data_IF_819273127400
#
_entry.id   IF_819273127400
#
_cell.length_a   1.000
_cell.length_b   1.000
_cell.length_c   1.000
_cell.angle_alpha   90.00
_cell.angle_beta   90.00
_cell.angle_gamma   90.00
#
_symmetry.space_group_name_H-M   'P 1'
#
loop_
_entity.id
_entity.type
_entity.pdbx_description
1 polymer ?
#
# COMPACT_ATOMS: atom_id res chain seq x y z
N UNK A 1 -4.71 -11.57 -22.92
CA UNK A 1 -3.54 -11.15 -22.44
C UNK A 1 -3.86 -9.36 -21.75
N UNK A 2 -4.00 -8.86 -20.80
CA UNK A 2 -4.32 -7.69 -20.50
C UNK A 2 -2.92 -7.20 -20.48
N UNK A 3 -2.92 -5.90 -20.16
CA UNK A 3 -1.64 -5.18 -19.71
C UNK A 3 -2.58 -4.62 -18.33
N UNK A 4 -1.82 -4.97 -17.76
CA UNK A 4 -1.90 -4.37 -16.07
C UNK A 4 -1.36 -3.61 -15.47
N UNK A 5 -1.39 -3.21 -14.52
CA UNK A 5 -0.53 -1.35 -13.84
C UNK A 5 -0.88 -1.93 -12.00
N UNK A 6 0.09 -1.69 -11.38
CA UNK A 6 -0.67 -2.14 -9.79
C UNK A 6 0.15 -0.76 -8.99
N UNK A 7 -0.80 -0.06 -9.03
CA UNK A 7 -0.26 1.47 -8.83
C UNK A 7 0.13 1.49 -7.30
N UNK A 8 1.34 1.57 -6.93
CA UNK A 8 1.87 2.11 -5.35
C UNK A 8 2.30 3.30 -5.05
N UNK A 9 2.49 3.86 -3.73
CA UNK A 9 2.98 4.89 -3.33
C UNK A 9 4.76 4.74 -4.07
N UNK A 10 5.02 5.56 -4.51
CA UNK A 10 6.81 6.14 -4.84
C UNK A 10 7.46 5.42 -3.58
N UNK A 11 8.72 4.56 -4.08
CA UNK A 11 9.56 3.76 -3.30
C UNK A 11 9.05 2.49 -2.62
N UNK A 12 7.51 1.94 -2.93
CA UNK A 12 7.53 0.89 -2.65
C UNK A 12 7.16 -0.34 -3.83
N UNK A 13 7.40 0.60 -5.13
CA UNK A 13 7.74 -0.38 -6.47
C UNK A 13 8.33 -1.64 -5.69
N UNK A 14 9.35 -2.46 -5.34
CA UNK A 14 9.74 -3.36 -5.54
C UNK A 14 9.29 -4.32 -4.52
N UNK A 15 8.41 -4.01 -3.31
CA UNK A 15 7.42 -4.63 -2.49
C UNK A 15 6.01 -4.98 -3.29
N UNK A 16 5.54 -4.12 -4.15
CA UNK A 16 4.71 -4.42 -4.91
C UNK A 16 5.09 -5.64 -6.21
N UNK A 17 6.14 -5.24 -7.26
CA UNK A 17 6.62 -6.24 -7.50
C UNK A 17 7.33 -7.71 -6.61
N UNK A 18 7.48 -7.73 -5.62
CA UNK A 18 7.53 -8.86 -4.98
C UNK A 18 6.46 -9.54 -4.51
N UNK A 19 5.07 -8.81 -4.65
CA UNK A 19 3.67 -9.77 -4.20
C UNK A 19 3.80 -10.16 -5.56
N UNK A 20 3.68 -9.53 -6.50
CA UNK A 20 3.36 -10.18 -8.08
C UNK A 20 4.16 -11.31 -8.17
N UNK A 21 5.06 -11.08 -8.11
CA UNK A 21 5.65 -12.35 -8.54
C UNK A 21 5.54 -13.95 -7.37
N UNK A 22 5.17 -13.37 -5.95
CA UNK A 22 4.93 -14.55 -5.10
C UNK A 22 3.90 -15.15 -5.65
N UNK A 23 2.94 -14.59 -6.58
CA UNK A 23 1.38 -14.45 -7.10
C UNK A 23 1.84 -15.63 -8.70
N UNK A 24 2.98 -15.44 -8.85
CA UNK A 24 3.47 -15.57 -10.26
C UNK A 24 3.39 -15.15 -11.73
N UNK A 25 2.59 -13.62 -11.06
CA UNK A 25 2.64 -12.84 -12.03
C UNK A 25 3.29 -12.03 -12.68
N UNK A 26 4.76 -11.78 -12.51
CA UNK A 26 5.68 -11.51 -12.66
C UNK A 26 7.20 -11.90 -12.64
N UNK A 27 7.94 -12.30 -13.81
CA UNK A 27 9.07 -12.74 -13.18
C UNK A 27 10.13 -11.83 -12.39
N UNK A 28 10.53 -12.00 -11.38
CA UNK A 28 11.64 -11.41 -10.59
C UNK A 28 12.59 -12.25 -10.28
N UNK A 29 13.86 -11.88 -10.31
CA UNK A 29 14.74 -12.33 -10.14
C UNK A 29 14.79 -12.05 -8.29
N UNK A 30 14.65 -13.90 -7.56
CA UNK A 30 14.77 -13.49 -6.00
C UNK A 30 15.95 -13.12 -5.64
N UNK A 31 17.14 -13.07 -6.02
CA UNK A 31 18.19 -12.89 -6.25
C UNK A 31 18.64 -11.08 -5.64
N UNK A 32 18.03 -10.43 -7.04
CA UNK A 32 17.69 -9.00 -6.92
C UNK A 32 17.24 -8.21 -5.41
N UNK A 33 16.26 -9.30 -5.02
CA UNK A 33 15.72 -8.81 -4.19
C UNK A 33 16.36 -8.89 -2.63
N UNK A 34 17.63 -9.52 -2.61
CA UNK A 34 18.75 -9.42 -1.55
C UNK A 34 19.37 -8.05 -1.62
N UNK A 35 19.60 -7.95 -2.72
CA UNK A 35 20.90 -6.98 -2.45
C UNK A 35 20.06 -5.54 -2.05
N UNK A 36 18.54 -5.60 -2.19
CA UNK A 36 17.91 -4.02 -1.91
C UNK A 36 18.10 -4.56 -0.13
N UNK A 37 17.99 -5.57 0.50
CA UNK A 37 17.87 -6.29 2.01
C UNK A 37 19.41 -6.24 2.29
N UNK A 38 20.62 -6.83 2.08
CA UNK A 38 22.06 -6.96 2.34
C UNK A 38 22.51 -5.78 2.97
N UNK A 39 23.14 -5.98 4.95
CA UNK A 39 23.49 -5.03 5.45
C UNK A 39 25.26 -5.30 5.59
N UNK A 40 25.41 -5.77 4.55
CA UNK A 40 27.19 -5.83 4.46
C UNK A 40 27.88 -5.14 3.48
N UNK A 41 27.44 -4.85 2.51
CA UNK A 41 28.35 -3.72 1.77
C UNK A 41 27.10 -3.16 1.60
N UNK A 42 27.53 -1.18 1.63
CA UNK A 42 27.14 0.45 1.49
C UNK A 42 26.71 -0.20 0.03
N UNK A 43 25.64 -0.85 -0.26
CA UNK A 43 24.70 -1.23 -1.97
C UNK A 43 23.81 0.09 -2.00
N UNK A 44 24.41 0.89 -2.64
CA UNK A 44 23.36 2.06 -4.02
C UNK A 44 22.45 0.88 -4.66
N UNK A 45 21.00 1.47 -4.65
CA UNK A 45 19.67 0.96 -5.06
C UNK A 45 20.04 0.61 -6.40
N UNK A 46 20.79 -0.43 -7.07
CA UNK A 46 20.35 -0.36 -8.36
C UNK A 46 19.08 -0.33 -8.96
N UNK A 47 18.30 0.48 -8.97
CA UNK A 47 16.83 0.45 -9.95
C UNK A 47 16.78 -0.61 -10.73
N UNK A 48 16.61 -1.70 -10.26
CA UNK A 48 15.01 -1.75 -11.58
C UNK A 48 14.53 -0.83 -12.15
N UNK A 49 14.18 -0.67 -13.67
CA UNK A 49 13.39 0.52 -14.07
C UNK A 49 12.13 0.40 -13.82
N UNK A 50 11.67 0.69 -12.95
CA UNK A 50 9.96 0.61 -12.74
C UNK A 50 9.58 2.04 -13.02
N UNK A 51 8.48 2.17 -13.40
CA UNK A 51 7.98 3.28 -13.66
C UNK A 51 7.18 3.91 -12.78
N UNK A 52 7.84 4.86 -12.24
CA UNK A 52 7.63 5.32 -10.96
C UNK A 52 6.02 5.65 -10.59
N UNK A 53 5.73 4.78 -9.24
CA UNK A 53 4.37 5.07 -8.76
C UNK A 53 3.56 3.26 -9.32
N UNK A 54 4.84 2.71 -9.64
CA UNK A 54 3.93 1.24 -10.12
C UNK A 54 4.47 0.30 -10.64
N UNK A 55 3.68 -0.96 -10.73
CA UNK A 55 4.24 -2.00 -11.93
C UNK A 55 3.49 -2.38 -12.70
N UNK A 56 4.30 -2.50 -14.29
CA UNK A 56 3.15 -2.54 -15.19
C UNK A 56 3.48 -4.34 -15.60
N UNK A 57 2.63 -5.08 -15.47
CA UNK A 57 2.71 -6.99 -15.44
C UNK A 57 1.58 -7.18 -16.62
N UNK A 58 1.50 -8.22 -17.41
CA UNK A 58 1.10 -9.06 -18.23
C UNK A 58 0.28 -9.99 -17.21
N UNK A 59 -0.84 -10.25 -18.17
CA UNK A 59 -1.50 -10.87 -17.27
C UNK A 59 -3.46 -11.16 -17.76
N UNK A 60 -4.39 -11.83 -17.68
CA UNK A 60 -6.01 -12.09 -17.55
C UNK A 60 -6.76 -11.14 -16.81
N UNK A 61 -7.77 -11.33 -16.89
CA UNK A 61 -8.66 -10.73 -16.13
C UNK A 61 -8.65 -11.30 -14.76
N UNK A 62 -8.55 -12.70 -14.83
CA UNK A 62 -8.72 -13.26 -13.38
C UNK A 62 -7.60 -12.80 -12.42
N UNK A 63 -5.95 -12.70 -13.29
CA UNK A 63 -5.22 -12.24 -13.02
C UNK A 63 -5.04 -10.57 -11.97
N UNK A 64 -6.32 -10.06 -12.66
CA UNK A 64 -6.18 -8.82 -12.14
C UNK A 64 -7.13 -8.93 -10.72
N UNK A 65 -8.07 -9.86 -10.62
CA UNK A 65 -8.53 -10.66 -9.70
C UNK A 65 -7.95 -10.67 -8.38
N UNK A 66 -6.85 -11.85 -8.76
CA UNK A 66 -5.72 -12.05 -7.97
C UNK A 66 -5.03 -10.93 -7.21
N UNK A 67 -4.74 -10.31 -8.28
CA UNK A 67 -3.55 -9.04 -7.62
C UNK A 67 -4.86 -8.03 -6.82
N UNK A 68 -6.09 -7.86 -7.38
CA UNK A 68 -6.67 -7.26 -6.12
C UNK A 68 -6.97 -8.10 -4.62
N UNK A 69 -6.88 -9.06 -4.73
CA UNK A 69 -7.00 -9.90 -3.82
C UNK A 69 -6.33 -9.75 -2.86
N UNK A 70 -4.96 -10.25 -3.58
CA UNK A 70 -3.78 -10.50 -2.92
C UNK A 70 -2.83 -9.28 -2.33
N UNK A 71 -3.00 -8.47 -3.09
CA UNK A 71 -2.12 -7.27 -3.05
C UNK A 71 -1.81 -6.10 -2.08
N UNK A 72 -0.81 -5.94 -1.38
CA UNK A 72 -0.85 -5.52 0.35
C UNK A 72 -0.49 -3.57 -0.15
N UNK A 73 0.30 -4.10 -0.73
CA UNK A 73 1.44 -2.91 -1.36
C UNK A 73 0.64 -1.96 -1.77
N UNK A 74 -0.23 -2.06 -3.11
CA UNK A 74 -0.70 -1.76 -4.37
C UNK A 74 -1.61 -0.91 -3.79
N UNK A 75 -1.95 0.47 -3.85
CA UNK A 75 -3.61 1.26 -4.02
C UNK A 75 -4.28 1.45 -4.99
N UNK A 76 -4.26 0.40 -5.92
CA UNK A 76 -5.19 0.23 -6.76
C UNK A 76 -4.11 -1.09 -8.09
N UNK A 77 -5.07 -1.58 -8.50
CA UNK A 77 -5.03 -2.40 -9.90
C UNK A 77 -5.97 -1.83 -11.25
N UNK A 78 -4.84 -1.33 -12.10
CA UNK A 78 -5.09 -0.98 -13.50
C UNK A 78 -5.82 -1.79 -14.25
N UNK A 79 -6.22 -2.06 -15.68
CA UNK A 79 -6.23 -2.53 -16.64
C UNK A 79 -5.62 -1.52 -17.76
N UNK A 80 -5.06 -1.29 -18.49
CA UNK A 80 -4.75 -0.74 -19.08
C UNK A 80 -4.93 -0.89 -21.01
N UNK A 81 -6.10 -0.24 -21.21
CA UNK A 81 -7.16 -0.49 -22.10
C UNK A 81 -6.15 -0.08 -23.97
N UNK A 82 -5.74 0.95 -23.94
CA UNK A 82 -4.83 1.43 -24.67
C UNK A 82 -3.59 2.82 -24.32
N UNK A 83 -2.56 2.52 -25.27
CA UNK A 83 -2.05 3.52 -25.73
C UNK A 83 -1.27 4.49 -27.03
N UNK A 84 -1.81 5.47 -27.11
CA UNK A 84 -1.38 5.86 -28.70
C UNK A 84 -0.90 7.72 -28.09
N UNK A 85 -0.33 7.56 -29.36
CA UNK A 85 0.26 9.08 -29.31
C UNK A 85 -1.28 10.24 -29.97
N UNK A 86 -1.54 11.59 -29.23
CA UNK A 86 -2.49 12.63 -29.33
C UNK A 86 -1.77 14.00 -29.18
N UNK A 87 -1.80 14.57 -30.16
CA UNK A 87 -1.55 16.15 -30.10
C UNK A 87 -2.78 16.90 -30.22
N UNK A 88 -3.97 16.69 -30.54
CA UNK A 88 -5.26 17.25 -31.02
C UNK A 88 -6.46 16.45 -30.51
N UNK A 89 -7.70 17.19 -30.27
CA UNK A 89 -8.75 16.98 -29.71
C UNK A 89 -9.22 15.75 -30.64
N UNK A 90 -9.44 16.07 -32.10
CA UNK A 90 -10.14 14.67 -33.32
C UNK A 90 -9.38 13.96 -33.04
N UNK A 91 -8.31 13.88 -32.85
CA UNK A 91 -7.38 12.51 -32.99
C UNK A 91 -7.19 11.62 -31.50
N UNK A 92 -7.68 12.45 -30.46
CA UNK A 92 -7.49 11.71 -28.88
C UNK A 92 -9.14 11.24 -29.18
N UNK A 93 -10.05 11.58 -29.22
CA UNK A 93 -11.42 11.23 -29.34
C UNK A 93 -11.36 9.78 -30.22
N UNK A 94 -11.15 9.75 -31.78
CA UNK A 94 -11.19 9.29 -32.61
C UNK A 94 -10.26 7.80 -32.11
N UNK A 95 -9.15 8.03 -31.79
CA UNK A 95 -8.55 6.71 -31.31
C UNK A 95 -9.08 6.23 -29.82
N UNK A 96 -9.96 6.93 -28.52
CA UNK A 96 -10.20 6.92 -27.31
C UNK A 96 -11.54 5.70 -27.74
N UNK A 97 -12.63 6.34 -28.96
CA UNK A 97 -13.70 5.58 -29.44
C UNK A 97 -13.18 3.72 -29.43
N UNK A 98 -11.83 3.72 -30.35
CA UNK A 98 -11.76 2.06 -30.44
C UNK A 98 -11.24 1.55 -29.47
N UNK A 99 -11.86 1.78 -28.23
CA UNK A 99 -10.98 1.06 -27.18
C UNK A 99 -12.29 0.07 -26.77
N UNK A 100 -12.15 -1.41 -26.60
CA UNK A 100 -13.23 -2.40 -26.37
C UNK A 100 -13.82 -1.94 -24.70
N UNK A 101 -14.41 -0.49 -25.04
CA UNK A 101 -15.24 0.20 -23.71
C UNK A 101 -16.22 -1.04 -23.28
N UNK A 102 -17.02 -1.96 -23.97
CA UNK A 102 -18.36 -2.56 -23.49
C UNK A 102 -17.93 -3.85 -22.82
N UNK A 103 -16.47 -4.05 -22.91
CA UNK A 103 -15.68 -5.25 -21.99
C UNK A 103 -16.26 -5.20 -20.59
N UNK A 104 -16.07 -3.52 -20.01
CA UNK A 104 -15.72 -2.66 -18.94
C UNK A 104 -16.77 -1.47 -18.60
N UNK A 105 -17.95 -1.48 -19.18
CA UNK A 105 -18.84 -0.60 -18.82
C UNK A 105 -20.19 -1.23 -19.15
N UNK A 106 -20.98 -1.16 -18.33
CA UNK A 106 -22.31 -1.72 -18.25
C UNK A 106 -22.94 -0.58 -19.09
N UNK A 107 -24.18 -0.66 -19.37
CA UNK A 107 -25.41 0.36 -19.91
C UNK A 107 -25.81 1.31 -18.57
N UNK A 108 -25.30 2.29 -19.06
CA UNK A 108 -25.75 3.21 -18.02
C UNK A 108 -24.64 3.53 -17.09
N UNK A 109 -23.99 2.58 -16.87
CA UNK A 109 -22.70 2.60 -15.50
C UNK A 109 -22.30 4.33 -15.53
N UNK A 110 -22.55 4.89 -14.86
CA UNK A 110 -21.66 6.26 -14.46
C UNK A 110 -20.30 5.88 -14.40
N UNK A 111 -19.61 6.89 -14.86
CA UNK A 111 -18.09 6.82 -15.17
C UNK A 111 -17.41 8.76 -14.04
N UNK A 112 -16.16 7.92 -13.24
CA UNK A 112 -15.37 9.25 -12.72
C UNK A 112 -14.12 9.12 -13.80
N UNK A 113 -13.69 10.73 -14.47
CA UNK A 113 -12.58 10.65 -14.71
C UNK A 113 -10.95 11.41 -14.24
N UNK A 114 -10.07 10.57 -13.83
CA UNK A 114 -8.82 11.33 -13.17
C UNK A 114 -7.92 11.55 -14.65
N UNK A 115 -7.96 12.88 -14.81
CA UNK A 115 -7.08 13.07 -16.40
C UNK A 115 -5.40 13.68 -15.45
N UNK A 116 -4.29 13.40 -16.24
CA UNK A 116 -3.12 14.35 -15.56
C UNK A 116 -2.40 14.55 -17.05
N UNK A 117 -1.82 15.59 -17.27
CA UNK A 117 -1.50 15.77 -18.85
C UNK A 117 0.35 16.49 -17.89
N UNK A 118 1.25 16.28 -18.59
CA UNK A 118 2.60 16.60 -18.53
C UNK A 118 3.72 16.78 -19.98
N UNK A 119 4.02 17.92 -20.20
CA UNK A 119 4.63 18.18 -21.34
C UNK A 119 3.80 17.90 -22.70
N UNK A 120 2.36 17.57 -22.94
CA UNK A 120 2.09 17.36 -23.96
C UNK A 120 0.89 18.53 -24.39
N UNK A 121 1.08 18.53 -25.81
CA UNK A 121 0.07 19.48 -26.20
C UNK A 121 -1.63 19.98 -25.94
N UNK A 122 -2.37 18.71 -25.50
CA UNK A 122 -3.26 18.35 -24.51
C UNK A 122 -3.20 18.41 -23.49
N UNK A 123 -3.03 19.75 -22.65
CA UNK A 123 -2.51 19.99 -21.60
C UNK A 123 -4.07 20.53 -20.86
N UNK A 124 -4.65 20.94 -21.27
CA UNK A 124 -6.52 21.28 -20.16
C UNK A 124 -6.68 19.93 -19.63
N UNK A 125 -7.17 19.48 -18.69
CA UNK A 125 -6.98 18.03 -17.97
C UNK A 125 -9.11 18.04 -18.45
N UNK A 126 -9.71 19.24 -17.87
CA UNK A 126 -11.36 18.70 -17.88
C UNK A 126 -11.09 18.66 -19.43
N UNK A 127 -10.78 19.21 -20.80
CA UNK A 127 -11.23 19.31 -21.99
C UNK A 127 -10.68 18.26 -22.58
N UNK A 128 -10.02 17.30 -22.37
CA UNK A 128 -9.31 15.69 -22.12
C UNK A 128 -9.82 15.28 -21.62
N UNK A 129 -10.50 15.17 -20.46
CA UNK A 129 -11.83 14.67 -19.78
C UNK A 129 -13.28 14.44 -20.50
N UNK A 130 -13.65 15.59 -21.40
CA UNK A 130 -14.92 15.63 -21.74
C UNK A 130 -14.72 15.13 -23.78
N UNK A 131 -13.61 14.90 -23.97
CA UNK A 131 -13.52 14.30 -25.27
C UNK A 131 -12.94 12.94 -25.08
N UNK A 132 -13.11 12.12 -23.69
CA UNK A 132 -12.62 11.01 -23.52
C UNK A 132 -14.07 10.60 -22.95
N UNK A 133 -14.93 11.08 -22.43
CA UNK A 133 -16.34 10.93 -22.08
C UNK A 133 -16.97 10.87 -23.53
N UNK A 134 -17.07 11.88 -24.29
CA UNK A 134 -17.91 11.97 -25.74
C UNK A 134 -16.92 10.61 -26.10
N UNK A 135 -16.11 10.20 -26.52
CA UNK A 135 -15.57 9.25 -27.29
C UNK A 135 -15.74 7.91 -26.35
N UNK A 136 -16.24 7.41 -25.10
CA UNK A 136 -17.23 6.41 -24.98
C UNK A 136 -18.55 6.64 -25.24
N UNK A 137 -18.99 7.56 -25.17
CA UNK A 137 -20.39 7.67 -26.06
C UNK A 137 -20.36 7.38 -27.40
N UNK A 138 -19.57 7.95 -27.96
CA UNK A 138 -19.60 7.33 -29.38
C UNK A 138 -19.49 5.71 -29.46
N UNK A 139 -18.69 5.08 -28.71
CA UNK A 139 -18.53 3.72 -28.87
C UNK A 139 -19.62 2.96 -28.14
N UNK A 140 -20.53 3.34 -27.61
CA UNK A 140 -21.66 2.41 -26.76
C UNK A 140 -23.19 3.12 -26.85
N UNK A 141 -22.51 4.12 -27.87
CA UNK A 141 -23.94 4.71 -28.68
C UNK A 141 -24.60 5.78 -27.31
N UNK A 142 -24.38 5.99 -26.25
CA UNK A 142 -25.15 6.37 -25.23
C UNK A 142 -24.07 7.24 -24.67
N UNK A 143 -23.83 8.83 -24.45
CA UNK A 143 -22.84 8.66 -23.48
C UNK A 143 -23.31 8.68 -21.72
N UNK A 144 -21.87 8.13 -21.65
CA UNK A 144 -21.97 7.62 -19.47
C UNK A 144 -21.83 9.44 -18.90
N UNK A 145 -22.96 9.03 -17.62
CA UNK A 145 -23.08 9.52 -16.37
C UNK A 145 -21.41 10.39 -15.89
N UNK A 146 -21.22 11.34 -16.33
CA UNK A 146 -20.09 11.84 -15.70
C UNK A 146 -19.89 12.41 -14.38
N UNK A 147 -19.51 11.79 -13.30
CA UNK A 147 -19.37 12.26 -11.94
C UNK A 147 -17.61 12.88 -11.81
N UNK A 148 -17.55 13.59 -10.78
CA UNK A 148 -16.56 14.65 -10.78
C UNK A 148 -15.58 13.37 -9.97
N UNK A 149 -14.20 13.27 -9.99
CA UNK A 149 -13.25 12.07 -9.46
C UNK A 149 -13.25 12.74 -7.37
N UNK A 150 -13.73 11.28 -7.01
CA UNK A 150 -13.61 11.75 -5.56
C UNK A 150 -12.63 10.56 -4.71
N UNK A 151 -11.56 10.99 -4.05
CA UNK A 151 -11.03 9.34 -3.65
C UNK A 151 -11.62 8.90 -2.48
N UNK A 152 -13.03 9.44 -1.79
CA UNK A 152 -13.45 9.48 -0.35
C UNK A 152 -15.01 9.29 -0.42
N UNK A 153 -15.51 8.87 -1.47
CA UNK A 153 -16.73 8.04 -2.00
C UNK A 153 -16.81 6.47 -1.12
N UNK A 154 -18.80 6.39 -0.98
CA UNK A 154 -18.80 5.27 0.10
C UNK A 154 -18.84 4.16 -0.62
N UNK A 155 -19.89 3.08 -0.49
CA UNK A 155 -19.76 2.27 -1.66
C UNK A 155 -19.87 1.85 -3.10
N UNK A 156 -21.41 2.98 -3.51
CA UNK A 156 -21.93 2.87 -4.66
C UNK A 156 -20.46 4.19 -5.83
N UNK A 157 -19.46 3.69 -6.09
CA UNK A 157 -18.76 4.40 -6.51
C UNK A 157 -18.66 4.38 -8.51
N UNK A 158 -17.94 5.78 -8.61
CA UNK A 158 -18.40 5.43 -10.32
C UNK A 158 -17.31 4.96 -10.61
N UNK A 159 -17.63 3.83 -11.70
CA UNK A 159 -16.19 3.53 -12.55
C UNK A 159 -14.71 4.93 -12.64
N UNK A 160 -14.05 3.86 -11.81
CA UNK A 160 -12.91 5.47 -12.31
C UNK A 160 -11.93 4.92 -13.95
N UNK A 161 -11.80 6.03 -14.68
CA UNK A 161 -10.71 5.39 -15.77
C UNK A 161 -9.78 6.71 -15.29
N UNK A 162 -8.81 6.74 -15.78
CA UNK A 162 -7.94 6.98 -15.51
C UNK A 162 -6.83 7.50 -16.75
N UNK A 163 -6.59 8.90 -17.03
CA UNK A 163 -6.23 9.15 -18.80
C UNK A 163 -4.57 9.86 -17.98
N UNK A 164 -3.53 9.39 -18.32
CA UNK A 164 -2.11 9.83 -18.40
C UNK A 164 -1.67 10.56 -20.14
N UNK A 165 -1.45 11.50 -19.97
CA UNK A 165 -1.20 12.30 -21.30
C UNK A 165 0.50 12.71 -21.07
N UNK A 166 1.59 12.23 -21.19
CA UNK A 166 3.11 12.27 -21.22
C UNK A 166 3.88 12.54 -22.22
N UNK A 167 4.03 13.67 -22.76
CA UNK A 167 4.89 13.75 -24.32
C UNK A 167 4.32 13.37 -25.32
N UNK A 168 2.86 13.73 -25.42
CA UNK A 168 1.84 13.65 -26.22
C UNK A 168 0.87 12.20 -26.12
N UNK A 169 2.18 11.46 -25.50
CA UNK A 169 1.54 9.67 -25.46
C UNK A 169 0.43 9.47 -24.73
N UNK A 170 -0.75 9.31 -24.86
CA UNK A 170 -2.38 9.11 -24.24
C UNK A 170 -2.22 7.74 -23.90
N UNK A 171 -1.90 7.27 -22.33
CA UNK A 171 -2.56 6.10 -22.30
C UNK A 171 -3.91 6.03 -21.44
N UNK A 172 -4.99 5.25 -21.40
CA UNK A 172 -5.61 5.33 -20.99
C UNK A 172 -5.94 3.79 -20.45
N UNK A 173 -6.77 3.78 -18.62
CA UNK A 173 -6.78 2.98 -17.81
C UNK A 173 -7.96 3.05 -17.42
N UNK A 174 -8.52 1.47 -17.09
CA UNK A 174 -9.85 1.39 -16.43
C UNK A 174 -9.52 0.56 -14.80
N UNK A 175 -9.68 1.81 -13.86
CA UNK A 175 -9.48 1.30 -12.25
C UNK A 175 -10.28 -0.18 -12.04
N UNK A 176 -9.60 -1.70 -12.18
CA UNK A 176 -10.43 -2.60 -11.27
C UNK A 176 -11.09 -2.98 -10.14
N UNK A 177 -10.08 -1.83 -9.44
CA UNK A 177 -10.17 -2.07 -7.58
C UNK A 177 -11.39 -1.23 -6.74
N UNK A 178 -11.99 -0.38 -7.65
CA UNK A 178 -12.88 0.82 -7.24
C UNK A 178 -12.70 1.40 -5.97
N UNK A 179 -12.50 1.22 -4.70
CA UNK A 179 -12.00 2.23 -3.42
C UNK A 179 -10.65 2.07 -3.30
N UNK A 180 -9.50 2.58 -2.76
CA UNK A 180 -8.50 2.38 -2.64
C UNK A 180 -8.18 1.13 -2.41
N UNK A 181 -7.49 0.10 -2.23
CA UNK A 181 -7.17 -0.75 -1.86
C UNK A 181 -6.34 -0.75 -0.26
N UNK A 182 -6.04 0.36 0.50
CA UNK A 182 -5.33 0.51 1.59
C UNK A 182 -6.82 0.60 2.45
N UNK A 183 -7.58 0.64 1.70
CA UNK A 183 -9.37 1.12 2.43
C UNK A 183 -9.74 -0.94 2.89
N UNK A 184 -9.40 -1.50 3.71
CA UNK A 184 -8.66 -3.04 3.74
C UNK A 184 -10.77 -3.20 4.32
N UNK A 185 -11.69 -2.14 5.18
CA UNK A 185 -12.94 -2.65 5.50
C UNK A 185 -12.49 -2.22 7.18
N UNK A 186 -11.40 -2.76 7.99
CA UNK A 186 -11.28 -2.60 9.56
C UNK A 186 -11.72 -1.55 10.16
N UNK A 187 -10.47 -0.55 9.58
CA UNK A 187 -10.86 0.67 10.08
C UNK A 187 -12.15 1.62 9.36
N UNK A 188 -12.93 1.86 10.73
CA UNK A 188 -14.10 2.91 10.72
C UNK A 188 -14.15 3.99 11.14
N UNK A 189 -13.02 4.13 12.33
CA UNK A 189 -12.38 5.99 12.54
C UNK A 189 -11.25 6.17 11.96
N UNK A 190 -11.45 7.50 11.81
CA UNK A 190 -9.94 8.16 11.00
C UNK A 190 -9.37 9.27 12.23
N UNK A 191 -9.00 8.58 12.48
CA UNK A 191 -7.47 9.43 13.19
C UNK A 191 -7.17 10.82 12.11
N UNK A 192 -6.57 11.86 12.51
CA UNK A 192 -6.29 12.75 11.68
C UNK A 192 -4.57 11.94 11.01
N UNK A 193 -4.49 11.90 10.20
CA UNK A 193 -3.75 11.31 8.86
C UNK A 193 -3.08 10.09 9.59
N UNK A 194 -3.71 8.86 9.67
CA UNK A 194 -3.48 7.96 9.83
C UNK A 194 -2.28 7.34 9.11
N UNK A 195 -1.47 6.30 9.42
CA UNK A 195 -0.81 5.66 8.65
C UNK A 195 -1.50 4.65 7.45
N UNK A 196 -1.12 5.01 6.14
CA UNK A 196 -2.12 3.46 5.13
C UNK A 196 -1.68 2.34 5.76
N UNK A 197 -2.88 1.22 5.63
CA UNK A 197 -2.38 0.30 5.90
C UNK A 197 -1.43 -0.69 4.58
N UNK A 198 -1.38 0.36 3.42
CA UNK A 198 -0.50 -0.11 2.25
C UNK A 198 1.16 -0.28 2.61
N UNK A 199 0.58 1.28 3.09
CA UNK A 199 2.69 1.70 3.97
C UNK A 199 2.89 0.85 4.98
N UNK A 200 1.87 0.28 6.14
CA UNK A 200 1.76 -0.73 7.38
C UNK A 200 2.63 -1.72 6.22
N UNK A 201 2.06 -2.39 5.30
CA UNK A 201 1.89 -3.53 4.65
C UNK A 201 3.49 -3.59 4.37
N UNK A 202 4.28 -2.57 3.90
CA UNK A 202 5.03 -2.30 3.33
C UNK A 202 6.56 -1.87 4.16
N UNK A 203 6.19 -1.57 5.62
CA UNK A 203 7.22 -1.00 6.71
C UNK A 203 7.36 -2.99 7.02
N UNK A 204 5.91 -3.68 7.60
CA UNK A 204 6.19 -5.11 7.88
C UNK A 204 7.32 -6.13 6.67
N UNK A 205 6.64 -6.15 5.66
CA UNK A 205 7.70 -6.56 4.83
C UNK A 205 8.90 -6.29 4.38
N UNK A 206 9.60 -4.68 4.96
CA UNK A 206 10.43 -4.23 4.63
C UNK A 206 11.46 -4.60 6.04
N UNK A 207 11.10 -4.81 7.22
CA UNK A 207 11.41 -5.72 8.34
C UNK A 207 12.25 -6.63 7.90
N UNK A 208 11.93 -7.29 7.12
CA UNK A 208 12.23 -8.34 6.55
C UNK A 208 11.81 -9.76 8.01
N UNK A 209 10.99 -9.37 8.76
CA UNK A 209 10.19 -10.16 9.70
C UNK A 209 9.75 -11.53 9.18
N UNK A 210 10.55 -12.47 9.96
CA UNK A 210 10.42 -14.02 9.73
C UNK A 210 8.70 -14.79 9.93
N UNK A 211 7.99 -13.73 10.12
CA UNK A 211 6.79 -14.57 10.78
C UNK A 211 6.24 -15.86 11.73
N UNK A 212 7.54 -15.68 12.21
CA UNK A 212 7.54 -17.15 13.62
C UNK A 212 8.21 -16.13 14.74
N UNK A 213 9.20 -15.11 14.71
CA UNK A 213 9.21 -14.70 15.96
C UNK A 213 8.21 -13.22 16.25
N UNK A 214 8.43 -12.95 17.45
CA UNK A 214 7.67 -11.89 17.67
C UNK A 214 7.42 -10.19 17.39
N UNK A 215 6.65 -9.81 17.23
CA UNK A 215 6.55 -8.79 16.69
C UNK A 215 6.34 -7.54 17.80
N UNK A 216 6.77 -6.39 17.81
CA UNK A 216 6.04 -5.43 18.78
C UNK A 216 6.28 -4.06 18.04
N UNK A 217 4.79 -3.60 17.68
CA UNK A 217 4.85 -1.77 17.65
C UNK A 217 4.68 -0.86 18.86
N UNK A 218 5.36 -0.30 19.54
CA UNK A 218 5.70 0.62 20.59
C UNK A 218 5.22 1.88 20.54
N UNK A 219 4.70 2.14 18.96
CA UNK A 219 3.44 3.58 18.58
C UNK A 219 2.47 3.26 18.04
N UNK A 220 1.82 2.17 18.57
CA UNK A 220 0.70 1.66 17.38
C UNK A 220 -0.13 2.55 17.38
N UNK A 221 -0.41 3.39 18.00
CA UNK A 221 -1.85 4.13 17.89
C UNK A 221 -3.11 3.54 17.48
N UNK A 222 -3.87 3.47 16.67
CA UNK A 222 -4.81 2.93 16.08
C UNK A 222 -4.47 1.42 15.45
N UNK A 223 -3.61 0.79 16.11
CA UNK A 223 -3.15 -0.38 15.18
C UNK A 223 -3.39 -0.98 14.13
N UNK A 224 -2.05 0.38 13.41
CA UNK A 224 -2.51 -0.57 11.66
C UNK A 224 -1.35 -1.50 11.70
N UNK A 225 -0.09 -1.30 11.90
CA UNK A 225 1.20 -2.30 11.80
C UNK A 225 0.30 -3.50 12.67
N UNK A 226 0.83 -3.67 13.49
CA UNK A 226 -0.35 -4.57 14.38
C UNK A 226 -1.02 -5.53 13.58
N UNK A 227 -2.27 -4.94 13.07
CA UNK A 227 -3.39 -5.71 12.35
C UNK A 227 -2.37 -6.19 11.31
N UNK A 228 -2.16 -5.31 9.99
CA UNK A 228 -1.40 -5.70 9.03
C UNK A 228 -0.78 -6.86 9.58
N UNK A 229 0.44 -7.18 10.35
CA UNK A 229 1.84 -7.83 11.10
C UNK A 229 0.44 -9.41 11.32
N UNK A 230 -0.68 -9.20 11.45
CA UNK A 230 -1.35 -10.42 11.88
C UNK A 230 -2.28 -10.79 10.57
N UNK A 231 -2.57 -10.36 9.85
CA UNK A 231 -3.23 -10.46 8.25
C UNK A 231 -2.23 -11.18 7.24
N UNK A 232 -0.94 -10.70 7.89
CA UNK A 232 0.07 -11.07 6.96
C UNK A 232 0.49 -12.58 7.55
N UNK A 233 0.58 -12.71 8.47
CA UNK A 233 1.15 -13.85 9.50
C UNK A 233 0.10 -15.23 9.09
N UNK A 234 -1.23 -14.71 9.29
CA UNK A 234 -2.44 -15.52 8.85
C UNK A 234 -2.77 -16.12 7.96
N UNK A 235 -1.65 -15.23 7.16
CA UNK A 235 -2.29 -15.47 5.47
C UNK A 235 -3.76 -15.03 5.17
N UNK A 236 -4.24 -14.17 5.66
CA UNK A 236 -5.79 -13.27 5.35
C UNK A 236 -5.11 -12.44 4.21
N UNK A 237 -5.51 -12.58 2.98
CA UNK A 237 -5.54 -11.44 2.41
C UNK A 237 -5.98 -10.39 2.12
N UNK A 238 -5.39 -9.31 1.60
CA UNK A 238 -5.85 -7.90 2.01
C UNK A 238 -7.15 -7.16 1.72
N UNK A 239 -7.62 -7.96 0.39
CA UNK A 239 -9.02 -7.48 -0.06
C UNK A 239 -9.83 -8.64 0.56
N UNK A 240 -9.82 -9.64 0.85
CA UNK A 240 -10.38 -10.47 1.42
C UNK A 240 -12.13 -10.24 1.88
N UNK A 241 -12.11 -9.53 2.22
CA UNK A 241 -13.16 -8.60 3.24
C UNK A 241 -14.01 -7.70 2.01
N UNK A 242 -13.75 -7.08 0.91
CA UNK A 242 -14.05 -5.99 0.47
C UNK A 242 -14.68 -6.09 -1.09
N UNK A 243 -15.65 -5.56 -1.48
CA UNK A 243 -15.91 -5.55 -3.12
C UNK A 243 -14.80 -4.56 -3.75
N UNK A 244 -14.80 -5.04 -5.06
CA UNK A 244 -13.79 -4.30 -6.51
C UNK A 244 -15.29 -3.79 -7.77
N UNK A 245 -14.81 -2.81 -7.76
CA UNK A 245 -15.38 -2.47 -9.37
C UNK A 245 -15.20 -3.45 -10.28
N UNK A 246 -14.09 -4.43 -10.39
CA UNK A 246 -14.45 -5.54 -11.66
C UNK A 246 -15.55 -6.18 -11.52
N UNK A 247 -16.40 -6.73 -10.24
CA UNK A 247 -17.41 -7.20 -10.13
C UNK A 247 -18.76 -6.58 -10.34
N UNK A 248 -18.69 -5.17 -11.17
CA UNK A 248 -19.61 -4.53 -11.87
C UNK A 248 -19.22 -4.28 -13.57
N UNK A 249 -18.61 -5.14 -13.82
CA UNK A 249 -17.75 -5.33 -15.18
C UNK A 249 -18.79 -6.08 -16.01
N UNK A 250 -19.68 -6.27 -17.21
CA UNK A 250 -20.18 -6.90 -18.02
C UNK A 250 -19.72 -8.48 -18.07
N UNK A 251 -18.70 -8.71 -17.90
CA UNK A 251 -18.03 -10.44 -17.94
C UNK A 251 -17.59 -10.83 -17.18
N UNK A 252 -17.72 -10.45 -15.74
CA UNK A 252 -17.15 -10.61 -14.02
C UNK A 252 -17.38 -11.92 -14.21
N UNK A 253 -16.57 -12.90 -13.90
CA UNK A 253 -16.47 -14.24 -13.59
C UNK A 253 -16.68 -14.61 -12.29
N UNK A 254 -17.88 -14.60 -11.79
CA UNK A 254 -18.23 -14.82 -10.34
C UNK A 254 -18.02 -16.41 -10.17
N UNK A 255 -17.80 -17.19 -10.97
CA UNK A 255 -17.38 -18.88 -10.23
C UNK A 255 -16.42 -18.58 -10.20
N UNK A 256 -15.45 -18.13 -10.60
CA UNK A 256 -13.99 -17.87 -10.53
C UNK A 256 -13.53 -16.98 -9.34
N UNK A 257 -14.03 -16.26 -8.93
CA UNK A 257 -14.17 -15.32 -8.08
C UNK A 257 -14.49 -16.06 -6.45
N UNK A 258 -15.45 -16.80 -6.49
CA UNK A 258 -16.17 -17.61 -5.87
C UNK A 258 -14.95 -18.64 -5.22
N UNK A 259 -14.53 -19.38 -5.96
CA UNK A 259 -13.61 -20.49 -6.07
C UNK A 259 -12.10 -20.02 -5.60
N UNK A 260 -11.76 -18.88 -6.39
CA UNK A 260 -10.79 -17.98 -5.27
C UNK A 260 -11.00 -17.74 -4.17
N UNK A 261 -11.98 -17.15 -3.75
CA UNK A 261 -11.89 -16.48 -2.11
C UNK A 261 -12.00 -17.98 -1.33
N UNK A 262 -12.60 -18.96 -1.59
CA UNK A 262 -12.97 -20.19 -0.87
C UNK A 262 -11.51 -20.73 -0.55
N UNK A 263 -10.46 -20.72 -1.80
CA UNK A 263 -9.25 -21.29 -1.93
C UNK A 263 -8.04 -19.82 -0.76
N UNK A 264 -8.53 -19.08 -0.80
CA UNK A 264 -8.17 -18.03 0.12
C UNK A 264 -8.38 -18.25 1.72
N UNK A 265 -9.26 -19.11 1.77
CA UNK A 265 -10.16 -18.90 2.97
C UNK A 265 -9.72 -20.12 3.63
N UNK A 266 -9.36 -21.08 2.79
CA UNK A 266 -8.42 -22.49 3.11
C UNK A 266 -7.14 -22.15 3.57
N UNK A 267 -6.33 -20.64 3.06
CA UNK A 267 -4.95 -21.11 3.20
C UNK A 267 -4.65 -19.88 4.78
N UNK A 268 -5.69 -19.86 4.98
CA UNK A 268 -5.88 -19.01 6.68
C UNK A 268 -5.29 -19.98 7.57
N UNK A 269 -3.98 -19.47 8.31
CA UNK A 269 -3.86 -20.00 9.59
C UNK A 269 -4.44 -19.16 11.01
N UNK A 270 -4.58 -19.94 11.80
CA UNK A 270 -5.00 -19.44 13.18
C UNK A 270 -3.72 -18.96 14.06
N UNK A 271 -2.89 -20.04 14.14
CA UNK A 271 -1.62 -20.09 14.82
C UNK A 271 -0.67 -19.21 14.31
N UNK A 272 -0.73 -17.99 15.04
CA UNK A 272 0.10 -16.77 14.16
C UNK A 272 1.22 -16.55 15.70
N UNK A 273 2.40 -15.74 15.43
CA UNK A 273 3.76 -15.57 16.41
C UNK A 273 2.96 -14.30 17.39
N UNK A 274 3.38 -14.12 18.39
CA UNK A 274 3.19 -13.26 19.14
C UNK A 274 3.31 -11.63 18.52
N UNK A 275 2.04 -10.91 18.62
CA UNK A 275 2.23 -9.38 18.32
C UNK A 275 1.67 -8.61 19.05
N UNK A 276 2.41 -7.52 19.21
CA UNK A 276 2.23 -6.34 20.47
C UNK A 276 2.34 -5.23 20.32
N UNK A 277 1.18 -4.45 20.65
CA UNK A 277 1.28 -3.49 20.55
C UNK A 277 1.09 -2.77 21.28
N UNK A 278 1.73 -1.12 21.75
CA UNK A 278 1.42 -0.32 22.38
C UNK A 278 1.50 0.86 22.28
N UNK A 279 0.61 1.54 22.97
CA UNK A 279 0.43 3.40 23.15
C UNK A 279 0.45 4.04 24.36
N UNK A 280 0.90 5.08 24.95
CA UNK A 280 0.70 5.64 26.33
C UNK A 280 -0.79 6.18 25.87
N UNK A 281 -1.41 6.44 24.79
CA UNK A 281 -2.86 6.99 24.44
C UNK A 281 -3.74 5.79 24.70
N UNK A 282 -4.44 5.71 25.97
CA UNK A 282 -5.53 4.34 25.77
C UNK A 282 -6.90 4.64 24.74
N UNK A 283 -7.22 5.89 24.43
CA UNK A 283 -8.07 6.10 23.20
C UNK A 283 -7.40 5.56 21.82
N UNK A 284 -6.12 5.56 21.78
CA UNK A 284 -5.46 4.63 20.78
C UNK A 284 -5.94 3.07 20.00
N UNK A 285 -4.98 2.91 21.68
CA UNK A 285 -5.51 1.35 22.32
C UNK A 285 -6.83 1.18 21.88
N UNK A 286 -8.12 1.90 22.54
CA UNK A 286 -9.44 0.91 22.21
C UNK A 286 -9.77 1.10 20.80
N UNK A 287 -9.19 1.73 19.96
CA UNK A 287 -9.57 2.32 18.85
C UNK A 287 -8.51 0.96 17.90
N UNK A 288 -7.45 0.82 18.43
CA UNK A 288 -6.66 -0.44 18.01
C UNK A 288 -7.30 -1.98 18.39
N UNK A 289 -7.93 -2.40 19.39
CA UNK A 289 -8.21 -3.06 19.73
C UNK A 289 -10.25 -3.41 18.87
N UNK A 290 -10.63 -2.66 18.70
CA UNK A 290 -12.19 -2.02 18.06
C UNK A 290 -11.84 -2.69 16.32
N UNK A 291 -10.20 -2.24 15.75
CA UNK A 291 -9.91 -2.54 14.32
C UNK A 291 -9.57 -3.85 14.52
N UNK A 292 -8.91 -4.56 15.39
CA UNK A 292 -8.10 -5.74 15.04
C UNK A 292 -9.36 -6.19 15.72
N UNK A 293 -10.80 -6.52 16.26
CA UNK A 293 -11.61 -6.75 16.01
C UNK A 293 -12.34 -7.14 14.68
N UNK A 294 -12.61 -5.92 13.96
CA UNK A 294 -13.45 -6.52 12.79
C UNK A 294 -12.26 -6.54 12.01
N UNK A 295 -11.38 -6.63 11.84
CA UNK A 295 -10.59 -7.24 10.93
C UNK A 295 -10.15 -8.66 11.77
N UNK A 296 -10.81 -9.16 12.66
CA UNK A 296 -10.81 -10.87 13.24
C UNK A 296 -9.22 -11.34 13.36
N UNK A 297 -8.54 -10.85 14.12
CA UNK A 297 -7.10 -10.89 14.47
C UNK A 297 -6.92 -10.40 15.71
N UNK A 298 -8.17 -9.95 16.56
CA UNK A 298 -7.86 -9.48 17.69
C UNK A 298 -7.59 -10.28 18.91
N UNK A 299 -7.96 -11.87 18.72
CA UNK A 299 -7.34 -12.86 19.55
C UNK A 299 -5.63 -12.99 19.77
N UNK A 300 -5.15 -12.41 18.52
CA UNK A 300 -3.52 -12.70 17.60
C UNK A 300 -2.69 -11.55 18.50
N UNK A 301 -3.93 -10.48 18.88
CA UNK A 301 -2.39 -9.21 18.73
C UNK A 301 -3.21 -8.80 20.70
N UNK A 302 -1.64 -8.47 21.29
CA UNK A 302 -1.67 -8.28 22.98
C UNK A 302 -1.54 -6.79 22.58
N UNK A 303 -2.61 -6.05 22.91
CA UNK A 303 -2.73 -4.48 23.21
C UNK A 303 -2.39 -3.96 24.55
N UNK A 304 -1.63 -2.96 24.96
CA UNK A 304 -1.54 -1.98 26.22
C UNK A 304 -1.19 -1.33 26.17
N UNK A 305 -1.80 -0.35 27.40
CA UNK A 305 -1.86 1.08 28.04
C UNK A 305 -0.38 1.46 28.08
N UNK A 306 0.92 1.36 27.30
CA UNK A 306 1.82 1.89 28.14
C UNK A 306 2.89 2.68 27.20
N UNK A 307 3.46 4.00 27.97
CA UNK A 307 4.65 4.05 27.37
C UNK A 307 6.12 3.68 26.77
N UNK A 308 6.64 3.97 25.67
CA UNK A 308 8.04 3.41 25.91
C UNK A 308 9.13 3.03 26.61
N UNK A 309 8.89 3.26 27.25
CA UNK A 309 9.72 3.25 28.96
C UNK A 309 9.54 2.02 29.51
N UNK A 310 8.32 1.72 29.85
CA UNK A 310 7.24 0.56 30.13
C UNK A 310 7.15 -0.16 29.32
N UNK A 311 7.37 -0.83 27.50
CA UNK A 311 7.68 -2.16 27.31
C UNK A 311 7.94 -3.00 27.83
N UNK A 312 7.43 -3.89 27.76
CA UNK A 312 7.94 -5.62 27.99
C UNK A 312 8.68 -6.41 26.92
N UNK A 313 9.45 -6.83 25.93
CA UNK A 313 9.44 -7.45 24.68
C UNK A 313 9.57 -8.90 25.57
N UNK A 314 9.26 -9.86 24.61
CA UNK A 314 9.39 -11.41 24.92
C UNK A 314 10.95 -11.48 24.74
N UNK A 315 11.70 -12.36 25.53
CA UNK A 315 13.00 -13.28 25.63
C UNK A 315 13.32 -13.56 24.48
N UNK A 316 14.33 -13.33 23.93
CA UNK A 316 14.78 -13.96 22.15
C UNK A 316 15.06 -13.32 21.20
N UNK A 317 14.74 -13.23 20.02
CA UNK A 317 15.23 -12.15 19.12
C UNK A 317 13.63 -11.96 18.70
N UNK A 318 13.62 -10.85 17.65
CA UNK A 318 12.32 -9.92 17.48
C UNK A 318 12.52 -9.18 16.53
N UNK A 319 11.34 -8.56 16.31
CA UNK A 319 11.02 -7.29 15.23
C UNK A 319 10.20 -6.36 15.71
N UNK A 320 10.47 -5.15 15.74
CA UNK A 320 10.52 -3.52 16.08
C UNK A 320 10.36 -3.35 14.82
N UNK A 321 8.61 -2.91 14.85
CA UNK A 321 8.58 -2.29 12.87
C UNK A 321 7.05 -1.28 13.83
N UNK A 322 7.57 0.25 13.60
CA UNK A 322 6.86 1.15 14.45
C UNK A 322 7.11 2.32 13.58
N UNK A 323 5.77 3.37 13.60
CA UNK A 323 5.44 4.71 12.68
C UNK A 323 5.60 5.56 14.18
N UNK A 324 6.79 5.87 14.94
CA UNK A 324 6.95 6.99 16.00
C UNK A 324 5.96 8.32 15.44
N UNK A 325 5.81 9.27 16.11
CA UNK A 325 5.15 10.51 15.93
C UNK A 325 6.37 11.40 15.35
N UNK A 326 6.36 12.05 14.35
CA UNK A 326 6.95 12.86 13.39
C UNK A 326 6.12 13.99 12.84
N UNK A 327 6.72 15.03 11.99
CA UNK A 327 6.20 15.81 11.52
C UNK A 327 5.63 17.11 12.04
N UNK A 328 4.81 18.50 11.53
CA UNK A 328 4.76 19.40 12.26
C UNK A 328 3.38 19.41 13.10
N UNK A 329 2.86 17.99 13.66
CA UNK A 329 1.87 18.01 13.94
C UNK A 329 1.79 17.93 15.39
N UNK A 330 3.19 17.63 15.81
CA UNK A 330 3.50 17.27 17.28
C UNK A 330 4.51 19.12 18.06
N UNK A 331 3.81 19.51 18.61
CA UNK A 331 4.02 21.20 19.11
C UNK A 331 5.01 21.44 19.69
N UNK A 332 6.13 20.65 20.16
CA UNK A 332 7.89 21.05 20.44
C UNK A 332 8.96 19.94 19.75
N UNK A 333 9.34 20.25 18.96
CA UNK A 333 10.60 19.85 17.85
C UNK A 333 11.68 19.04 19.44
N UNK A 334 11.66 19.77 20.62
CA UNK A 334 12.70 19.27 21.80
C UNK A 334 11.93 17.66 22.23
N UNK A 335 10.83 17.83 22.46
CA UNK A 335 9.87 16.39 22.86
C UNK A 335 10.31 15.19 21.84
N UNK A 336 9.85 15.60 20.52
CA UNK A 336 10.76 14.53 19.75
C UNK A 336 11.79 14.64 20.30
N UNK A 337 13.00 14.89 19.90
CA UNK A 337 14.07 14.73 20.35
C UNK A 337 14.12 13.91 21.45
N UNK A 338 13.78 13.90 22.62
CA UNK A 338 13.77 13.44 23.94
C UNK A 338 12.96 11.96 23.46
N UNK A 339 11.86 11.99 22.77
CA UNK A 339 11.30 10.62 22.27
C UNK A 339 12.14 9.83 21.99
N UNK A 340 12.70 10.18 20.62
CA UNK A 340 13.65 9.47 20.28
C UNK A 340 15.19 8.70 20.30
N UNK A 341 15.51 9.65 21.44
CA UNK A 341 16.77 9.70 22.14
C UNK A 341 16.17 8.48 23.12
N UNK A 342 15.25 8.43 24.09
CA UNK A 342 14.26 7.43 24.59
C UNK A 342 14.15 6.07 24.00
N UNK A 343 13.56 6.36 22.84
CA UNK A 343 13.25 5.39 22.00
C UNK A 343 14.48 4.59 21.99
N UNK A 344 16.32 5.03 21.76
CA UNK A 344 17.03 3.93 21.49
C UNK A 344 17.17 3.23 22.32
N UNK A 345 17.70 4.34 23.96
CA UNK A 345 18.03 3.62 25.04
C UNK A 345 16.86 2.60 25.25
N UNK A 346 15.77 2.74 25.52
CA UNK A 346 15.10 1.61 25.48
C UNK A 346 14.76 -0.01 24.43
N UNK A 347 15.87 0.64 22.78
CA UNK A 347 15.98 -0.81 22.53
C UNK A 347 17.39 -1.50 22.75
N UNK A 348 18.18 -0.80 23.05
CA UNK A 348 19.25 -0.99 23.57
C UNK A 348 19.38 -1.78 24.68
N UNK A 349 18.40 -1.50 25.62
CA UNK A 349 18.32 -1.98 27.15
C UNK A 349 17.37 -3.17 26.57
N UNK A 350 16.41 -3.16 26.42
CA UNK A 350 15.58 -4.49 26.16
C UNK A 350 15.16 -5.22 24.75
N UNK A 351 15.74 -5.02 23.99
CA UNK A 351 15.70 -5.52 22.50
C UNK A 351 17.13 -5.97 22.25
N UNK A 352 18.09 -6.34 22.56
CA UNK A 352 19.42 -6.43 22.37
C UNK A 352 18.66 -7.93 21.12
N UNK A 353 19.73 -8.06 20.33
CA UNK A 353 19.55 -8.61 19.14
C UNK A 353 17.99 -8.53 18.04
N UNK A 354 17.59 -8.00 18.48
CA UNK A 354 16.21 -7.50 17.81
C UNK A 354 16.17 -6.67 15.95
N UNK A 355 15.72 -6.67 15.52
CA UNK A 355 15.30 -6.11 14.23
C UNK A 355 15.00 -4.89 14.41
N UNK A 356 15.05 -3.37 14.22
CA UNK A 356 14.32 -2.14 14.32
C UNK A 356 14.37 -1.60 12.92
N UNK A 357 12.75 -1.41 12.65
CA UNK A 357 12.23 -0.86 11.49
C UNK A 357 11.60 0.15 11.65
N UNK A 358 11.80 1.63 11.46
CA UNK A 358 10.99 2.76 11.77
C UNK A 358 10.46 3.39 10.40
N UNK A 359 9.70 4.62 10.35
CA UNK A 359 9.38 5.39 9.42
C UNK A 359 9.54 6.77 9.56
N UNK A 360 10.37 7.81 9.43
CA UNK A 360 10.44 8.99 9.95
C UNK A 360 10.75 10.11 8.52
N UNK A 361 10.15 11.50 8.96
CA UNK A 361 10.47 12.23 8.01
C UNK A 361 11.33 13.25 8.14
N UNK A 362 12.64 13.24 9.26
CA UNK A 362 13.86 13.45 9.47
C UNK A 362 15.00 12.76 10.35
N UNK A 363 15.99 13.09 9.14
CA UNK A 363 17.31 12.54 9.80
C UNK A 363 17.68 12.42 10.99
N UNK A 364 17.60 13.63 11.86
CA UNK A 364 18.24 14.06 12.56
C UNK A 364 18.07 13.47 14.11
N UNK A 365 15.87 12.99 13.65
CA UNK A 365 15.38 12.44 14.57
C UNK A 365 15.85 10.87 14.86
N UNK A 366 16.27 10.46 13.59
CA UNK A 366 16.82 8.99 13.13
C UNK A 366 17.93 8.76 14.18
N UNK A 367 19.06 10.03 13.93
CA UNK A 367 20.29 10.15 14.86
C UNK A 367 20.03 10.03 16.08
N UNK A 368 19.22 10.74 16.51
CA UNK A 368 18.61 10.98 17.82
C UNK A 368 18.33 9.67 18.81
N UNK A 369 18.17 8.69 17.95
CA UNK A 369 17.67 7.25 19.01
C UNK A 369 19.39 6.43 19.20
N UNK A 370 20.66 7.00 18.59
CA UNK A 370 21.68 6.29 18.79
C UNK A 370 22.11 4.91 18.59
N UNK A 371 21.02 4.37 17.32
CA UNK A 371 20.99 3.16 16.48
C UNK A 371 21.18 3.40 15.04
N UNK A 372 22.37 2.54 15.04
CA UNK A 372 22.68 2.27 13.52
C UNK A 372 21.60 1.94 12.18
N UNK A 373 21.83 3.03 11.69
CA UNK A 373 19.97 2.66 10.72
C UNK A 373 20.57 2.84 9.44
N UNK A 374 20.24 1.59 8.37
CA UNK A 374 20.54 2.05 6.59
C UNK A 374 20.86 3.37 6.63
N UNK A 375 20.62 3.33 4.83
CA UNK A 375 20.17 4.54 4.34
C UNK A 375 19.15 4.88 4.03
N UNK A 376 17.60 3.90 4.23
CA UNK A 376 16.61 3.31 4.53
C UNK A 376 16.54 3.50 2.80
N UNK A 377 14.63 3.34 2.72
CA UNK A 377 13.84 3.60 1.42
C UNK A 377 13.20 5.02 1.86
N UNK A 378 13.24 5.80 0.30
CA UNK A 378 12.68 7.11 0.38
C UNK A 378 10.85 6.79 0.07
N UNK A 379 10.37 7.29 0.30
CA UNK A 379 8.63 7.33 -0.02
C UNK A 379 8.16 8.25 0.46
N UNK A 380 6.88 7.98 0.73
CA UNK A 380 5.46 9.23 1.33
C UNK A 380 4.37 8.51 2.29
N UNK A 381 4.49 9.76 2.77
CA UNK A 381 2.82 9.66 3.95
C UNK A 381 2.44 10.89 4.20
N UNK A 382 1.12 10.55 3.60
CA UNK A 382 -0.01 11.34 3.57
C UNK A 382 0.52 13.08 3.16
N UNK A 383 1.65 12.84 1.86
CA UNK A 383 1.94 14.03 1.23
C UNK A 383 3.38 14.20 1.85
N UNK A 384 3.61 13.53 2.89
CA UNK A 384 5.45 14.15 3.44
C UNK A 384 6.10 13.23 3.05
N UNK A 385 7.66 13.75 2.70
CA UNK A 385 8.49 12.41 2.60
C UNK A 385 9.22 11.84 3.67
N UNK A 386 9.41 10.80 3.60
CA UNK A 386 9.95 9.93 4.74
C UNK A 386 10.94 8.73 4.26
N UNK A 387 11.35 8.45 5.58
CA UNK A 387 12.59 7.23 5.00
C UNK A 387 12.27 6.44 5.71
N UNK A 388 12.08 5.35 5.66
CA UNK A 388 11.76 3.85 5.74
C UNK A 388 13.22 3.21 6.42
N UNK A 389 13.61 3.57 7.58
CA UNK A 389 15.03 2.50 7.85
C UNK A 389 15.33 1.51 8.77
N UNK A 390 15.91 1.06 8.88
CA UNK A 390 16.24 -0.24 9.39
C UNK A 390 17.73 -0.80 10.36
N UNK A 391 17.37 -1.18 11.14
CA UNK A 391 18.96 -1.71 12.35
C UNK A 391 18.47 -2.75 13.29
N UNK A 392 19.57 -2.99 13.31
CA UNK A 392 20.25 -4.41 14.21
C UNK A 392 20.31 -3.95 15.80
N UNK A 393 19.97 -4.16 16.55
CA UNK A 393 20.22 -3.20 17.81
C UNK A 393 21.48 -4.79 18.87
N UNK A 394 22.71 -3.84 18.29
CA UNK A 394 24.08 -4.73 18.47
C UNK A 394 23.81 -5.47 19.50
N UNK A 395 24.34 -6.75 20.32
CA UNK A 395 24.20 -6.84 21.36
C UNK A 395 26.01 -6.83 21.71
N UNK A 396 26.07 -5.99 23.06
CA UNK A 396 27.93 -5.71 23.45
C UNK A 396 28.43 -7.22 23.24
N UNK A 397 29.92 -7.28 22.40
CA UNK A 397 30.55 -8.07 22.50
C UNK A 397 31.13 -8.53 24.04
N UNK A 398 30.69 -9.71 24.27
CA UNK A 398 31.11 -10.10 25.95
C UNK A 398 32.90 -10.44 25.31
N UNK A 399 33.61 -9.33 26.03
CA UNK A 399 34.75 -9.41 26.75
C UNK A 399 35.19 -11.18 27.31
#
# INVERSE_FOLDING_TARGET
MEKLFAVCTPGLEPFAAQELSQLGLMDCDPSARLKIFSTESGASYESVDYEPGGIEFQGSLHDAYRANLYLRTASRVLVRLGQFYAAEFPELRRKTSRLPWENYLAPERSIALRVTCQTSRLYHETAVAERVAGAIGDRLGKPPAVHKYQEDLGADLPQLIVVRLVDNLCTISIDSSGALLHRRGYRLATAKAPLRETLASAMVMASGWNKISPLLDPFCGSGTIPVEAALMAGRVPAGYCRRFAFMDWPHFDSTFWDALLADAGKAIVSEIPKIIGSDRDAGAIRAAQANAERAGVAGSIEFSGRAISAIDPPSGPGWVVTNPPYGKRVSQTKDLRNLYAQFGNVMRAKCRGWHVTMICDRVQLIRNTGLDFDQGIPTMNGGLKVRLVRSLVKTPLTS
#
